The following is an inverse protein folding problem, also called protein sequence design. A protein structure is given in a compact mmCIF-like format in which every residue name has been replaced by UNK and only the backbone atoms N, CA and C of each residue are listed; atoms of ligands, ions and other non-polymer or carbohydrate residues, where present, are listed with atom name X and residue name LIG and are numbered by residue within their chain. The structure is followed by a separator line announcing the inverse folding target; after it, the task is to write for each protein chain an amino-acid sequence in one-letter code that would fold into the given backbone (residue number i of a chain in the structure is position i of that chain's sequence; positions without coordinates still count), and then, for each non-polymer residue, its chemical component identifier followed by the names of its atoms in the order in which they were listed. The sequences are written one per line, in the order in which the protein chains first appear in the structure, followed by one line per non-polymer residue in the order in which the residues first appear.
data_IF_784084389581
#
_entry.id   IF_784084389581
#
_cell.length_a   1.000
_cell.length_b   1.000
_cell.length_c   1.000
_cell.angle_alpha   90.00
_cell.angle_beta   90.00
_cell.angle_gamma   90.00
#
_symmetry.space_group_name_H-M   'P 1'
#
loop_
_entity.id
_entity.type
_entity.pdbx_description
1 polymer ?
#
# COMPACT_ATOMS: atom_id res chain seq x y z
N UNK A 1 -32.43 55.99 -21.11
CA UNK A 1 -30.92 55.56 -20.64
C UNK A 1 -30.77 54.89 -18.90
N UNK A 2 -31.57 53.84 -19.59
CA UNK A 2 -31.93 53.26 -17.77
C UNK A 2 -31.44 51.39 -18.11
N UNK A 3 -31.85 51.48 -19.66
CA UNK A 3 -31.08 50.07 -20.34
C UNK A 3 -29.34 49.33 -19.97
N UNK A 4 -28.63 50.58 -19.87
CA UNK A 4 -27.33 49.98 -20.16
C UNK A 4 -26.90 49.91 -18.68
N UNK A 5 -27.28 50.59 -17.70
CA UNK A 5 -26.92 50.52 -16.33
C UNK A 5 -27.02 48.89 -15.87
N UNK A 6 -28.48 48.34 -16.29
CA UNK A 6 -28.56 46.88 -15.99
C UNK A 6 -27.52 45.92 -16.44
N UNK A 7 -27.05 45.96 -17.70
CA UNK A 7 -26.22 45.30 -18.23
C UNK A 7 -25.20 45.40 -17.63
N UNK A 8 -24.03 46.39 -17.09
CA UNK A 8 -23.12 46.69 -16.31
C UNK A 8 -23.05 46.06 -14.83
N UNK A 9 -23.98 45.66 -14.28
CA UNK A 9 -24.38 44.97 -13.26
C UNK A 9 -24.10 43.16 -12.97
N UNK A 10 -24.83 43.03 -14.56
CA UNK A 10 -24.89 41.80 -14.74
C UNK A 10 -23.36 40.62 -15.04
N UNK A 11 -22.26 41.69 -15.86
CA UNK A 11 -21.58 41.29 -16.52
C UNK A 11 -19.96 41.29 -15.14
N UNK A 12 -20.36 41.72 -14.28
CA UNK A 12 -19.18 41.72 -13.29
C UNK A 12 -20.14 40.94 -12.07
N UNK A 13 -20.74 40.35 -12.07
CA UNK A 13 -21.12 39.00 -11.39
C UNK A 13 -20.38 37.91 -11.94
N UNK A 14 -20.23 37.68 -13.54
CA UNK A 14 -19.87 36.83 -14.39
C UNK A 14 -18.12 36.60 -13.70
N UNK A 15 -17.95 38.18 -13.72
CA UNK A 15 -16.26 37.85 -13.58
C UNK A 15 -15.95 37.50 -12.15
N UNK A 16 -16.84 37.29 -11.36
CA UNK A 16 -16.64 37.22 -9.79
C UNK A 16 -16.91 35.66 -9.68
N UNK A 17 -17.04 34.85 -10.61
CA UNK A 17 -17.08 33.52 -10.59
C UNK A 17 -15.80 32.47 -11.01
N UNK A 18 -15.21 33.68 -11.96
CA UNK A 18 -14.01 33.08 -12.27
C UNK A 18 -12.51 33.01 -11.48
N UNK A 19 -13.21 33.47 -10.27
CA UNK A 19 -11.42 34.16 -9.49
C UNK A 19 -11.73 32.90 -8.00
N UNK A 20 -12.51 31.57 -8.36
CA UNK A 20 -12.23 30.56 -7.59
C UNK A 20 -10.63 29.94 -8.06
N UNK A 21 -9.51 30.61 -7.53
CA UNK A 21 -8.46 29.97 -7.65
C UNK A 21 -8.04 28.57 -6.75
N UNK A 22 -8.36 27.99 -7.51
CA UNK A 22 -7.80 26.86 -6.43
C UNK A 22 -6.17 26.70 -5.81
N UNK A 23 -6.51 26.81 -4.50
CA UNK A 23 -5.23 26.38 -3.84
C UNK A 23 -5.52 25.00 -3.34
N UNK A 24 -5.11 24.51 -4.29
CA UNK A 24 -4.76 22.97 -4.10
C UNK A 24 -3.02 23.32 -3.93
N UNK A 25 -2.20 23.67 -2.86
CA UNK A 25 -0.78 23.39 -2.71
C UNK A 25 -0.45 22.86 -3.64
N UNK A 26 0.39 23.63 -4.74
CA UNK A 26 1.68 22.75 -5.25
C UNK A 26 2.41 22.37 -4.69
N UNK A 27 2.20 21.06 -4.35
CA UNK A 27 3.46 20.00 -3.77
C UNK A 27 4.86 20.33 -4.36
N UNK A 28 5.75 20.64 -3.53
CA UNK A 28 7.50 21.36 -4.29
C UNK A 28 7.80 19.91 -5.16
N UNK A 29 7.80 20.86 -6.31
CA UNK A 29 8.06 19.83 -7.48
C UNK A 29 9.14 18.17 -7.10
N UNK A 30 10.08 19.17 -6.53
CA UNK A 30 11.03 18.15 -5.92
C UNK A 30 10.58 16.98 -5.21
N UNK A 31 9.84 17.11 -4.39
CA UNK A 31 9.10 16.40 -3.57
C UNK A 31 8.43 15.35 -4.36
N UNK A 32 7.47 15.29 -5.15
CA UNK A 32 6.67 14.79 -6.32
C UNK A 32 7.42 13.99 -7.26
N UNK A 33 8.75 14.84 -7.69
CA UNK A 33 9.49 14.00 -8.32
C UNK A 33 10.37 13.21 -8.13
N UNK A 34 10.79 12.85 -6.42
CA UNK A 34 11.47 12.06 -5.43
C UNK A 34 10.73 11.03 -5.46
N UNK A 35 9.31 11.02 -5.36
CA UNK A 35 8.28 9.92 -5.06
C UNK A 35 8.59 8.99 -6.89
N UNK A 36 8.54 9.70 -7.42
CA UNK A 36 8.45 9.09 -9.09
C UNK A 36 9.56 8.23 -9.59
N UNK A 37 10.74 8.52 -8.73
CA UNK A 37 12.02 7.76 -9.04
C UNK A 37 12.35 6.52 -7.59
N UNK A 38 11.39 6.21 -6.92
CA UNK A 38 11.49 5.32 -5.45
C UNK A 38 10.73 4.47 -6.47
N UNK A 39 11.58 2.76 -6.35
CA UNK A 39 11.07 1.38 -6.66
C UNK A 39 10.30 1.11 -5.57
N UNK A 40 9.07 0.89 -5.70
CA UNK A 40 8.19 0.56 -4.89
C UNK A 40 8.01 -0.99 -4.94
N UNK A 41 7.98 -2.31 -3.64
CA UNK A 41 7.72 -3.12 -3.82
C UNK A 41 6.22 -3.53 -2.85
N UNK A 42 4.93 -4.24 -3.20
CA UNK A 42 3.95 -4.88 -2.11
C UNK A 42 4.08 -6.35 -2.06
N UNK A 43 4.70 -6.47 -1.10
CA UNK A 43 4.62 -8.17 -0.76
C UNK A 43 3.53 -8.53 0.16
N UNK A 44 2.20 -9.50 -0.12
CA UNK A 44 1.43 -9.70 0.67
C UNK A 44 0.88 -11.01 0.70
N UNK A 45 0.19 -11.22 2.11
CA UNK A 45 0.32 -12.21 2.16
C UNK A 45 -1.71 -12.32 2.63
N UNK A 46 -2.47 -13.61 1.61
CA UNK A 46 -4.11 -13.68 1.50
C UNK A 46 -4.20 -15.32 1.65
N UNK A 47 -5.36 -15.14 2.57
CA UNK A 47 -5.72 -16.30 2.84
C UNK A 47 -7.27 -16.80 1.58
N UNK A 48 -7.89 -15.68 2.05
CA UNK A 48 -9.33 -15.60 1.34
C UNK A 48 -9.61 -14.41 0.56
N UNK A 49 -8.10 -14.08 -0.34
CA UNK A 49 -8.63 -13.27 -0.92
C UNK A 49 -8.87 -11.56 -1.06
N UNK A 50 -9.03 -11.05 0.23
CA UNK A 50 -9.41 -9.97 1.22
C UNK A 50 -7.84 -9.10 0.26
N UNK A 51 -6.90 -9.62 1.52
CA UNK A 51 -5.83 -8.85 0.91
C UNK A 51 -5.14 -8.34 -0.32
N UNK A 52 -5.22 -9.58 -0.93
CA UNK A 52 -5.03 -9.83 -2.53
C UNK A 52 -5.60 -8.50 -3.25
N UNK A 53 -6.81 -8.45 -3.05
CA UNK A 53 -7.65 -7.58 -3.45
C UNK A 53 -6.97 -5.83 -3.53
N UNK A 54 -6.90 -6.14 -2.05
CA UNK A 54 -6.35 -4.06 -1.91
C UNK A 54 -4.68 -4.06 -2.28
N UNK A 55 -4.38 -5.29 -2.49
CA UNK A 55 -2.77 -5.12 -2.77
C UNK A 55 -2.67 -4.39 -4.11
N UNK A 56 -3.87 -5.26 -4.80
CA UNK A 56 -4.04 -5.14 -6.55
C UNK A 56 -4.21 -3.55 -6.77
N UNK A 57 -5.50 -3.27 -6.17
CA UNK A 57 -5.67 -1.89 -6.06
C UNK A 57 -4.81 -0.68 -5.46
N UNK A 58 -3.85 -0.62 -4.87
CA UNK A 58 -2.61 0.20 -4.41
C UNK A 58 -1.77 -0.01 -5.77
N UNK A 59 -1.06 -1.41 -6.30
CA UNK A 59 -0.94 -1.73 -7.56
C UNK A 59 -1.08 -0.74 -8.47
N UNK A 60 -2.13 -1.08 -8.41
CA UNK A 60 -3.19 -0.03 -9.64
C UNK A 60 -3.13 1.13 -10.01
N UNK A 61 -2.65 1.91 -8.40
CA UNK A 61 -2.41 2.98 -8.22
C UNK A 61 -0.85 3.74 -8.11
N UNK A 62 -0.10 3.16 -7.99
CA UNK A 62 1.60 3.26 -7.99
C UNK A 62 2.35 2.18 -8.93
N UNK A 63 3.42 3.08 -9.07
CA UNK A 63 4.35 2.04 -10.30
C UNK A 63 5.18 1.10 -9.25
N UNK A 64 4.39 -0.02 -8.76
CA UNK A 64 5.06 -1.09 -8.08
C UNK A 64 5.09 -2.42 -8.68
N UNK A 65 5.92 -2.93 -7.80
CA UNK A 65 6.01 -4.28 -8.11
C UNK A 65 4.82 -5.44 -7.36
N UNK A 66 4.41 -6.25 -7.66
CA UNK A 66 3.47 -7.06 -7.09
C UNK A 66 3.87 -8.18 -6.15
N UNK A 67 4.38 -8.44 -5.30
CA UNK A 67 4.39 -10.36 -4.69
C UNK A 67 3.34 -11.37 -3.59
N UNK A 68 2.80 -11.96 -4.50
CA UNK A 68 2.09 -13.12 -2.92
C UNK A 68 2.95 -13.75 -2.45
N UNK A 69 3.00 -13.38 -1.26
CA UNK A 69 3.99 -14.34 -0.46
C UNK A 69 3.26 -15.98 0.00
N UNK A 70 4.18 -16.65 -0.84
CA UNK A 70 3.97 -18.18 -0.44
C UNK A 70 4.66 -18.83 0.34
N UNK A 71 4.27 -19.83 1.23
CA UNK A 71 4.70 -20.90 2.17
C UNK A 71 5.18 -21.98 1.62
N UNK A 72 6.61 -22.64 1.85
CA UNK A 72 7.03 -24.08 1.13
C UNK A 72 6.24 -24.90 1.57
N UNK A 73 5.37 -25.21 2.42
CA UNK A 73 4.33 -25.63 3.05
C UNK A 73 2.91 -24.77 3.37
N UNK A 74 1.91 -24.82 2.50
CA UNK A 74 0.56 -23.81 2.58
C UNK A 74 0.15 -24.90 3.87
N UNK A 75 -0.34 -23.47 4.85
CA UNK A 75 -1.43 -23.47 5.57
C UNK A 75 -2.66 -24.17 5.20
N UNK A 76 -3.15 -25.33 6.26
CA UNK A 76 -4.09 -25.82 5.67
C UNK A 76 -5.70 -25.07 5.33
N UNK A 77 -6.73 -25.63 5.00
CA UNK A 77 -7.53 -24.90 4.47
C UNK A 77 -8.46 -24.82 5.48
N UNK A 78 -8.89 -25.51 6.14
CA UNK A 78 -9.63 -25.78 7.56
C UNK A 78 -9.29 -24.42 8.00
N UNK A 79 -10.02 -23.44 8.40
CA UNK A 79 -10.18 -22.28 9.25
C UNK A 79 -9.54 -22.98 10.68
N UNK A 80 -10.37 -23.64 11.39
CA UNK A 80 -9.13 -24.21 13.06
C UNK A 80 -8.36 -24.36 13.01
N UNK A 81 -8.18 -25.40 12.03
CA UNK A 81 -7.25 -26.15 12.10
C UNK A 81 -5.60 -24.70 11.98
N UNK A 82 -6.38 -24.03 10.79
CA UNK A 82 -5.26 -22.77 10.71
C UNK A 82 -5.08 -22.06 11.78
N UNK A 83 -5.98 -21.67 12.33
CA UNK A 83 -6.29 -20.63 13.69
C UNK A 83 -4.87 -21.69 14.88
N UNK A 84 -5.49 -23.20 15.14
CA UNK A 84 -4.51 -23.87 15.98
C UNK A 84 -2.82 -24.05 15.61
N UNK A 85 -2.69 -24.25 14.67
CA UNK A 85 -1.30 -23.97 13.98
C UNK A 85 -0.76 -22.91 13.97
N UNK A 86 -1.08 -21.47 13.66
CA UNK A 86 -1.04 -19.89 13.75
C UNK A 86 -0.62 -19.86 15.46
N UNK A 87 -1.30 -20.26 16.39
CA UNK A 87 -1.29 -20.00 17.79
C UNK A 87 -0.29 -20.35 18.28
N UNK A 88 -0.11 -21.94 17.73
CA UNK A 88 1.20 -22.49 18.09
C UNK A 88 2.54 -22.21 17.48
N UNK A 89 2.17 -22.23 16.60
CA UNK A 89 3.52 -21.05 15.64
C UNK A 89 4.01 -19.71 16.67
N UNK A 90 3.38 -18.97 16.62
CA UNK A 90 3.29 -17.69 17.65
C UNK A 90 4.04 -17.92 18.83
N UNK A 91 3.57 -19.09 19.67
CA UNK A 91 3.96 -19.32 21.09
C UNK A 91 5.35 -20.00 21.24
N UNK A 92 5.76 -20.34 20.07
CA UNK A 92 7.18 -21.02 20.46
C UNK A 92 8.26 -20.21 19.02
N UNK A 93 7.53 -19.19 18.87
CA UNK A 93 8.30 -17.81 17.83
C UNK A 93 8.89 -18.19 16.56
N UNK A 94 8.07 -19.29 16.09
CA UNK A 94 8.67 -20.31 14.57
C UNK A 94 8.08 -19.80 13.60
N UNK A 95 9.18 -19.23 12.87
CA UNK A 95 9.37 -18.78 11.59
C UNK A 95 9.17 -19.52 10.51
N UNK A 96 7.92 -19.83 9.85
CA UNK A 96 7.69 -21.10 8.73
C UNK A 96 8.41 -20.53 7.50
N UNK A 97 9.24 -21.58 6.81
CA UNK A 97 10.08 -21.22 5.43
C UNK A 97 8.98 -21.03 3.89
N UNK A 98 9.59 -20.04 3.95
CA UNK A 98 8.53 -19.55 2.25
C UNK A 98 9.29 -19.90 1.26
N UNK A 99 8.39 -20.24 0.56
CA UNK A 99 8.43 -20.42 -1.19
C UNK A 99 8.89 -19.37 -1.81
N UNK A 100 8.81 -17.93 -1.82
CA UNK A 100 8.45 -16.82 -1.92
C UNK A 100 10.32 -16.10 -1.77
N UNK A 101 11.08 -15.81 -3.16
CA UNK A 101 12.20 -15.25 -2.80
C UNK A 101 12.27 -14.09 -3.47
N UNK A 102 12.73 -12.95 -2.77
CA UNK A 102 12.97 -11.50 -3.87
C UNK A 102 14.01 -11.57 -3.90
N UNK A 103 14.75 -11.82 -5.12
CA UNK A 103 16.60 -11.70 -5.79
C UNK A 103 16.70 -10.61 -5.79
N UNK A 104 16.38 -9.02 -5.59
CA UNK A 104 17.17 -8.16 -5.21
C UNK A 104 16.63 -7.13 -4.12
N UNK A 105 15.73 -7.33 -3.23
CA UNK A 105 15.42 -6.47 -2.06
C UNK A 105 15.79 -5.31 -2.19
N UNK A 106 17.16 -5.24 -2.64
CA UNK A 106 18.06 -4.16 -2.33
C UNK A 106 17.22 -3.05 -3.39
N UNK A 107 17.02 -3.19 -3.97
CA UNK A 107 16.94 -2.10 -5.39
C UNK A 107 15.48 -1.64 -4.56
N UNK A 108 14.68 -1.51 -3.67
CA UNK A 108 13.59 -0.82 -3.34
C UNK A 108 13.71 -0.15 -2.60
N UNK A 109 12.90 1.18 -2.80
CA UNK A 109 13.11 1.80 -1.34
C UNK A 109 11.75 1.98 -0.46
N UNK A 110 10.93 1.60 -1.28
CA UNK A 110 9.24 1.52 -0.33
C UNK A 110 9.21 0.05 -0.40
N UNK A 111 8.89 -0.80 0.67
CA UNK A 111 8.15 -1.82 0.76
C UNK A 111 6.29 -2.20 1.60
N UNK A 112 5.64 -2.28 1.02
CA UNK A 112 4.53 -2.44 1.59
C UNK A 112 4.41 -3.59 2.06
N UNK A 113 4.36 -4.06 3.27
CA UNK A 113 3.48 -5.37 3.89
C UNK A 113 1.97 -5.24 4.16
N UNK A 114 1.60 -6.03 3.09
CA UNK A 114 0.15 -6.56 3.15
C UNK A 114 -0.36 -8.14 3.72
N UNK A 115 -1.34 -8.14 4.90
CA UNK A 115 -1.65 -9.40 5.38
C UNK A 115 -2.93 -8.81 6.40
N UNK A 116 -3.61 -10.43 6.11
CA UNK A 116 -4.78 -10.02 6.96
C UNK A 116 -4.18 -9.94 8.58
N UNK A 117 -4.85 -9.89 9.52
CA UNK A 117 -4.78 -10.16 11.18
C UNK A 117 -5.33 -11.02 11.76
N UNK A 118 -3.98 -12.11 11.88
CA UNK A 118 -4.37 -13.52 12.16
C UNK A 118 -4.02 -13.85 13.81
N UNK A 119 -5.06 -14.19 14.21
CA UNK A 119 -5.03 -13.98 16.12
C UNK A 119 -4.39 -12.38 16.78
N UNK A 120 -5.30 -11.37 16.02
CA UNK A 120 -4.71 -9.77 16.35
C UNK A 120 -2.90 -9.35 16.41
N UNK A 121 -2.51 -10.28 15.61
CA UNK A 121 -1.14 -10.01 15.50
C UNK A 121 -0.65 -10.34 13.53
N UNK A 122 0.71 -10.02 13.43
CA UNK A 122 1.42 -10.28 12.78
C UNK A 122 1.64 -11.55 12.18
N UNK A 123 0.99 -12.05 10.76
CA UNK A 123 0.86 -13.67 10.58
C UNK A 123 2.48 -14.42 11.10
N UNK A 124 2.61 -15.42 11.16
CA UNK A 124 3.89 -16.24 11.10
C UNK A 124 4.74 -16.22 9.97
N UNK A 125 3.95 -16.11 8.85
CA UNK A 125 4.91 -16.55 7.84
C UNK A 125 5.68 -14.74 7.39
N UNK A 126 4.38 -13.41 7.75
CA UNK A 126 5.34 -12.10 7.55
C UNK A 126 6.20 -11.81 8.49
N UNK A 127 6.40 -12.45 9.60
CA UNK A 127 7.54 -12.40 10.70
C UNK A 127 9.02 -13.30 10.12
N UNK A 128 8.49 -14.21 9.15
CA UNK A 128 9.61 -14.72 8.05
C UNK A 128 9.95 -13.70 7.04
N UNK A 129 9.18 -13.66 6.19
CA UNK A 129 9.70 -12.32 5.18
C UNK A 129 10.38 -11.42 6.13
N UNK A 130 10.04 -10.88 7.12
CA UNK A 130 11.22 -9.75 7.40
C UNK A 130 12.05 -10.49 7.56
N UNK A 131 12.52 -11.05 9.09
CA UNK A 131 13.81 -11.65 9.05
C UNK A 131 14.42 -12.46 7.44
N UNK A 132 14.02 -12.60 6.86
CA UNK A 132 14.81 -13.07 5.88
C UNK A 132 15.87 -11.57 5.07
N UNK A 133 15.13 -10.48 4.95
CA UNK A 133 15.88 -9.25 4.71
C UNK A 133 16.27 -8.37 5.36
N UNK A 134 17.40 -7.89 5.32
CA UNK A 134 17.82 -6.48 5.72
C UNK A 134 16.84 -5.19 5.10
N UNK A 135 15.83 -4.86 5.87
CA UNK A 135 14.95 -3.94 5.74
C UNK A 135 15.50 -2.43 5.80
N UNK A 136 16.71 -2.07 6.77
CA UNK A 136 17.38 -0.94 6.83
C UNK A 136 17.69 -0.36 5.63
N UNK A 137 17.09 1.45 6.40
CA UNK A 137 17.33 2.54 5.57
C UNK A 137 15.75 2.33 4.25
N UNK A 138 15.22 1.37 4.15
CA UNK A 138 14.36 1.88 3.21
C UNK A 138 12.57 1.86 4.18
N UNK A 139 11.67 2.54 3.63
CA UNK A 139 10.37 3.04 3.91
C UNK A 139 9.39 1.24 4.21
N UNK A 140 9.32 1.25 4.91
CA UNK A 140 8.07 -0.25 5.27
C UNK A 140 7.33 0.44 5.64
N UNK A 141 6.00 0.26 4.72
CA UNK A 141 4.62 0.48 5.09
C UNK A 141 3.30 -0.19 5.63
#
# INVERSE_FOLDING_TARGET
MKIIQTYSLWIGVIFLMLTSCSRASELPVGKAELINDMKVLIVYLSRTKNTKAIAEMINQKINSDLVELELQTPYPADYKTTVDQVASENARDFLPPLKTKIDSIEKYDIIFIGFPTWGMQLPPPMKSFMNQYDLSGKTVI
#
